data_IF_927714617032
#
_entry.id   IF_927714617032
#
_cell.length_a   1.000
_cell.length_b   1.000
_cell.length_c   1.000
_cell.angle_alpha   90.00
_cell.angle_beta   90.00
_cell.angle_gamma   90.00
#
_symmetry.space_group_name_H-M   'P 1'
#
loop_
_entity.id
_entity.type
_entity.pdbx_description
1 polymer ?
#
# COMPACT_ATOMS: atom_id res chain seq x y z
N UNK A 1 29.28 0.18 -48.80
CA UNK A 1 27.93 0.05 -49.17
C UNK A 1 27.96 -1.21 -47.93
N UNK A 2 27.83 -1.30 -46.68
CA UNK A 2 27.17 -2.58 -45.66
C UNK A 2 27.52 -1.72 -44.09
N UNK A 3 26.43 -1.05 -43.80
CA UNK A 3 26.57 -0.42 -42.56
C UNK A 3 25.85 -1.43 -41.74
N UNK A 4 26.37 -2.30 -40.56
CA UNK A 4 25.96 -3.13 -39.99
C UNK A 4 25.94 -2.45 -38.37
N UNK A 5 25.03 -2.47 -37.53
CA UNK A 5 25.00 -2.09 -36.55
C UNK A 5 25.41 -0.65 -36.25
N UNK A 6 24.02 -0.52 -35.37
CA UNK A 6 23.48 0.61 -34.40
C UNK A 6 22.37 0.37 -33.95
N UNK A 7 22.15 -0.91 -32.86
CA UNK A 7 21.00 -0.90 -32.79
C UNK A 7 20.42 0.00 -31.35
N UNK A 8 18.87 -0.07 -30.76
CA UNK A 8 18.10 0.59 -29.90
C UNK A 8 17.72 1.60 -30.00
N UNK A 9 16.60 2.06 -30.45
CA UNK A 9 14.99 2.31 -29.38
C UNK A 9 15.69 2.51 -27.87
N UNK A 10 15.54 3.80 -27.75
CA UNK A 10 15.48 4.16 -26.16
C UNK A 10 14.23 5.31 -26.22
N UNK A 11 12.80 4.92 -26.11
CA UNK A 11 11.88 6.19 -25.87
C UNK A 11 12.31 5.99 -24.33
N UNK A 12 11.67 7.05 -24.01
CA UNK A 12 11.86 7.23 -21.94
C UNK A 12 11.50 6.35 -21.27
N UNK A 13 12.48 5.61 -21.47
CA UNK A 13 12.65 4.31 -20.51
C UNK A 13 12.26 4.96 -18.80
N UNK A 14 11.30 4.93 -18.25
CA UNK A 14 11.32 5.32 -16.79
C UNK A 14 11.77 3.98 -16.50
N UNK A 15 12.98 4.29 -15.77
CA UNK A 15 13.56 3.46 -14.67
C UNK A 15 12.54 2.20 -13.90
N UNK A 16 12.72 1.23 -13.83
CA UNK A 16 12.40 0.14 -12.67
C UNK A 16 12.74 0.66 -11.05
N UNK A 17 13.86 1.15 -11.08
CA UNK A 17 14.21 1.79 -9.70
C UNK A 17 13.11 2.94 -9.68
N UNK A 18 12.91 3.76 -10.50
CA UNK A 18 11.92 4.76 -10.37
C UNK A 18 10.13 4.95 -9.56
N UNK A 19 9.48 3.46 -10.60
CA UNK A 19 8.83 2.41 -10.23
C UNK A 19 8.95 2.31 -8.89
N UNK A 20 9.68 1.40 -8.69
CA UNK A 20 9.74 0.79 -7.57
C UNK A 20 9.90 2.07 -6.30
N UNK A 21 10.43 3.17 -6.35
CA UNK A 21 10.36 4.07 -5.26
C UNK A 21 8.99 4.41 -5.43
N UNK A 22 8.25 4.86 -6.32
CA UNK A 22 7.18 5.77 -6.11
C UNK A 22 5.95 5.05 -5.44
N UNK A 23 6.11 3.63 -5.88
CA UNK A 23 5.22 2.27 -4.87
C UNK A 23 5.69 2.57 -3.42
N UNK A 24 6.88 2.63 -3.17
CA UNK A 24 7.47 2.40 -1.52
C UNK A 24 6.87 4.11 -1.00
N UNK A 25 6.86 5.31 -1.97
CA UNK A 25 6.64 6.10 -1.00
C UNK A 25 5.08 6.48 -0.61
N UNK A 26 4.17 5.78 -1.79
CA UNK A 26 2.88 5.57 -1.68
C UNK A 26 2.07 4.97 -0.34
N UNK A 27 2.54 3.36 -0.27
CA UNK A 27 2.81 2.86 0.76
C UNK A 27 3.08 3.14 1.92
N UNK A 28 3.99 3.80 1.44
CA UNK A 28 4.01 4.27 3.61
C UNK A 28 3.33 5.59 3.67
N UNK A 29 2.97 6.02 2.65
CA UNK A 29 1.94 7.35 3.15
C UNK A 29 0.59 6.60 3.83
N UNK A 30 0.29 6.30 3.02
CA UNK A 30 -0.97 4.73 3.47
C UNK A 30 -0.57 4.97 5.47
N UNK A 31 0.50 4.04 5.41
CA UNK A 31 0.88 3.55 6.83
C UNK A 31 0.72 4.48 7.87
N UNK A 32 1.40 5.71 7.57
CA UNK A 32 1.52 6.20 8.74
C UNK A 32 0.23 6.97 9.44
N UNK A 33 -1.05 6.15 9.54
CA UNK A 33 -2.47 6.59 10.05
C UNK A 33 -2.42 5.80 10.82
N UNK A 34 -2.12 6.33 12.54
CA UNK A 34 -2.11 6.30 13.79
C UNK A 34 -3.38 5.78 14.38
N UNK A 35 -3.60 4.66 14.85
CA UNK A 35 -5.14 4.10 16.06
C UNK A 35 -4.71 4.40 17.29
N UNK A 36 -5.27 5.02 18.23
CA UNK A 36 -4.90 4.38 19.86
C UNK A 36 -5.72 2.36 20.17
N UNK A 37 -4.65 1.96 20.95
CA UNK A 37 -5.47 0.37 21.59
C UNK A 37 -6.57 0.05 21.99
N UNK A 38 -7.55 0.37 21.42
CA UNK A 38 -8.60 -0.81 21.75
C UNK A 38 -9.79 -1.74 20.95
N UNK A 39 -10.78 -1.88 20.87
CA UNK A 39 -11.43 -2.83 20.09
C UNK A 39 -12.56 -1.59 18.86
N UNK A 40 -12.19 -0.22 19.25
CA UNK A 40 -13.00 0.27 18.14
C UNK A 40 -11.99 0.38 17.21
N UNK A 41 -10.12 0.68 17.47
CA UNK A 41 -9.06 0.70 16.74
C UNK A 41 -8.92 -0.20 16.00
N UNK A 42 -9.02 -1.28 16.28
CA UNK A 42 -9.24 -2.68 16.19
C UNK A 42 -10.11 -3.25 14.66
N UNK A 43 -11.05 -2.63 14.79
CA UNK A 43 -12.29 -1.98 14.21
C UNK A 43 -11.94 -1.97 12.91
N UNK A 44 -11.01 -0.21 13.05
CA UNK A 44 -10.63 0.65 12.45
C UNK A 44 -9.63 0.01 11.53
N UNK A 45 -8.58 -0.67 12.38
CA UNK A 45 -7.51 -1.49 11.39
C UNK A 45 -7.87 -2.44 10.64
N UNK A 46 -9.18 -3.39 10.53
CA UNK A 46 -9.59 -4.34 10.15
C UNK A 46 -10.49 -3.57 8.71
N UNK A 47 -11.09 -2.76 9.15
CA UNK A 47 -11.61 -2.40 7.48
C UNK A 47 -10.50 -1.42 7.23
N UNK A 48 -9.74 -0.74 7.58
CA UNK A 48 -8.74 -0.55 6.62
C UNK A 48 -8.01 -1.55 6.30
N UNK A 49 -7.85 -2.85 6.62
CA UNK A 49 -6.82 -3.91 5.82
C UNK A 49 -8.29 -4.25 4.91
N UNK A 50 -9.21 -4.52 5.19
CA UNK A 50 -10.44 -5.13 4.05
C UNK A 50 -10.42 -4.85 2.81
N UNK A 51 -9.66 -3.12 2.85
CA UNK A 51 -9.94 -2.37 2.12
C UNK A 51 -8.58 -2.54 0.92
N UNK A 52 -7.63 -3.16 1.62
CA UNK A 52 -6.08 -3.23 0.81
C UNK A 52 -6.34 -4.27 -0.62
N UNK A 53 -6.34 -3.91 -1.41
CA UNK A 53 -6.43 -4.69 -2.81
C UNK A 53 -5.25 -5.44 -2.82
N UNK A 54 -5.68 -7.16 -1.97
CA UNK A 54 -4.01 -7.93 -1.96
C UNK A 54 -3.37 -8.42 -3.59
N UNK A 55 -4.75 -8.25 -4.91
CA UNK A 55 -4.09 -8.71 -5.75
C UNK A 55 -3.23 -7.10 -6.43
N UNK A 56 -2.64 -6.43 -6.02
CA UNK A 56 -1.28 -5.72 -6.16
C UNK A 56 -0.01 -6.09 -5.45
N UNK A 57 0.28 -6.95 -4.62
CA UNK A 57 0.65 -7.67 -3.17
C UNK A 57 1.16 -8.84 -4.09
N UNK A 58 2.65 -9.15 -3.62
CA UNK A 58 3.23 -10.42 -3.63
C UNK A 58 2.86 -11.98 -2.98
N UNK A 59 2.94 -12.89 -3.38
CA UNK A 59 1.87 -13.82 -2.44
C UNK A 59 2.29 -14.38 -1.32
N UNK A 60 3.42 -14.38 -0.89
CA UNK A 60 3.77 -14.72 0.48
C UNK A 60 3.01 -13.73 1.71
N UNK A 61 3.05 -11.92 1.03
CA UNK A 61 2.65 -10.90 2.02
C UNK A 61 1.21 -11.15 2.02
N UNK A 62 0.57 -11.47 0.73
CA UNK A 62 -1.02 -11.58 1.11
C UNK A 62 -1.28 -12.91 2.29
N UNK A 63 -0.90 -14.05 2.03
CA UNK A 63 -1.35 -15.03 3.20
C UNK A 63 -0.88 -13.98 4.51
N UNK A 64 0.00 -13.89 4.80
CA UNK A 64 0.57 -13.02 6.15
C UNK A 64 -0.28 -11.77 6.30
N UNK A 65 -0.89 -11.20 5.77
CA UNK A 65 -2.19 -10.31 5.86
C UNK A 65 -2.86 -10.58 5.89
N UNK A 66 -3.94 -11.87 5.70
CA UNK A 66 -4.68 -12.57 5.65
C UNK A 66 -5.11 -13.45 6.86
N UNK A 67 -3.71 -14.20 7.27
CA UNK A 67 -3.53 -14.58 8.67
C UNK A 67 -3.85 -13.38 9.71
N UNK A 68 -3.32 -12.55 9.33
CA UNK A 68 -3.11 -11.21 10.61
C UNK A 68 -4.43 -10.82 10.53
N UNK A 69 -5.50 -10.70 9.60
CA UNK A 69 -6.55 -9.99 9.61
C UNK A 69 -7.67 -11.34 10.01
N UNK A 70 -7.23 -12.28 10.04
CA UNK A 70 -8.01 -13.83 10.63
C UNK A 70 -7.96 -13.38 12.14
N UNK A 71 -6.62 -13.33 12.55
CA UNK A 71 -6.17 -13.28 14.32
C UNK A 71 -7.28 -11.89 14.77
N UNK A 72 -6.68 -10.62 13.81
CA UNK A 72 -7.50 -9.77 14.42
C UNK A 72 -9.16 -10.03 14.26
N UNK A 73 -9.77 -10.65 13.23
CA UNK A 73 -11.54 -10.77 13.46
C UNK A 73 -11.85 -11.57 14.34
N UNK A 74 -10.92 -12.61 15.41
CA UNK A 74 -11.14 -13.41 15.90
C UNK A 74 -11.16 -12.64 17.97
N UNK A 75 -10.29 -11.89 17.93
CA UNK A 75 -10.23 -11.16 18.51
C UNK A 75 -11.38 -9.71 18.99
N UNK A 76 -11.47 -8.91 17.62
CA UNK A 76 -12.88 -8.15 17.61
C UNK A 76 -14.09 -9.10 18.11
N UNK A 77 -14.11 -10.17 17.42
CA UNK A 77 -15.66 -11.02 17.89
C UNK A 77 -15.70 -11.67 19.34
N UNK A 78 -15.00 -12.09 19.69
CA UNK A 78 -14.17 -13.07 21.04
C UNK A 78 -12.91 -12.48 21.21
N UNK A 79 -13.46 -11.46 22.06
CA UNK A 79 -11.97 -10.45 22.48
C UNK A 79 -10.89 -11.36 24.07
N UNK A 80 -10.10 -11.42 24.43
CA UNK A 80 -9.48 -12.43 25.14
C UNK A 80 -8.78 -12.09 26.43
N UNK A 81 -7.99 -10.66 25.65
CA UNK A 81 -7.81 -9.53 26.90
C UNK A 81 -7.13 -8.44 26.10
N UNK A 82 -6.69 -7.38 26.64
CA UNK A 82 -6.40 -6.05 26.30
C UNK A 82 -4.41 -6.35 25.73
N UNK A 83 -4.21 -7.46 26.35
CA UNK A 83 -2.61 -7.98 25.38
C UNK A 83 -3.19 -8.40 24.37
N UNK A 84 -3.81 -9.52 24.38
CA UNK A 84 -4.24 -10.27 22.67
C UNK A 84 -4.81 -9.24 21.77
N UNK A 85 -5.65 -8.34 22.16
CA UNK A 85 -6.11 -7.60 21.05
C UNK A 85 -4.88 -6.15 20.77
N UNK A 86 -4.06 -6.09 21.42
CA UNK A 86 -2.72 -5.44 21.39
C UNK A 86 -2.09 -6.26 20.59
N UNK A 87 -2.01 -7.34 20.79
CA UNK A 87 -0.95 -8.03 19.75
C UNK A 87 -1.46 -8.83 18.34
N UNK A 88 -2.99 -8.75 18.12
CA UNK A 88 -3.31 -9.09 16.98
C UNK A 88 -3.83 -7.26 16.23
N UNK A 89 -3.59 -6.35 16.95
CA UNK A 89 -3.34 -5.04 16.24
C UNK A 89 -1.98 -5.02 15.72
N UNK A 90 -0.89 -5.19 16.72
CA UNK A 90 0.78 -5.34 16.50
C UNK A 90 0.83 -6.11 15.04
N UNK A 91 0.56 -7.02 15.16
CA UNK A 91 0.16 -8.46 13.84
C UNK A 91 -0.36 -7.89 12.84
N UNK A 92 -1.53 -7.31 12.83
CA UNK A 92 -1.83 -6.72 11.38
C UNK A 92 -1.38 -5.52 10.96
N UNK A 93 -0.91 -4.73 11.65
CA UNK A 93 0.09 -3.52 11.59
C UNK A 93 1.29 -3.83 10.54
N UNK A 94 1.71 -4.59 11.52
CA UNK A 94 3.70 -5.32 10.90
C UNK A 94 2.87 -5.80 9.39
N UNK A 95 1.94 -6.80 9.53
CA UNK A 95 1.68 -7.36 7.94
C UNK A 95 0.94 -6.21 6.75
N UNK A 96 0.20 -5.27 7.50
CA UNK A 96 0.43 -4.07 6.13
C UNK A 96 1.48 -3.42 6.07
N UNK A 97 2.28 -2.72 6.76
CA UNK A 97 3.44 -2.58 7.01
C UNK A 97 4.67 -3.18 5.90
N UNK A 98 4.14 -4.68 5.86
CA UNK A 98 5.47 -5.70 5.44
C UNK A 98 5.04 -6.04 3.38
N UNK A 99 4.13 -5.62 3.43
CA UNK A 99 3.27 -5.70 2.67
C UNK A 99 3.78 -5.77 0.68
N UNK A 100 4.93 -6.22 -0.10
CA UNK A 100 5.17 -5.79 -0.88
C UNK A 100 4.77 -5.78 -2.40
N UNK A 101 4.36 -5.06 -2.90
CA UNK A 101 3.68 -4.55 -3.96
C UNK A 101 4.51 -5.30 -5.35
N UNK A 102 3.54 -5.71 -6.59
CA UNK A 102 4.10 -6.14 -7.14
C UNK A 102 4.97 -5.26 -8.36
N UNK A 103 5.93 -4.79 -8.65
CA UNK A 103 6.53 -4.14 -9.18
C UNK A 103 6.10 -3.98 -11.12
N UNK A 104 5.16 -2.80 -11.03
CA UNK A 104 4.74 -3.04 -12.57
C UNK A 104 3.94 -1.96 -12.77
N UNK A 105 4.15 -1.66 -14.23
CA UNK A 105 3.18 0.05 -14.47
C UNK A 105 1.94 -0.53 -14.78
N UNK A 106 1.21 -1.79 -14.81
CA UNK A 106 -0.29 -2.17 -14.17
C UNK A 106 -0.99 -1.79 -12.64
N UNK A 107 0.20 -1.81 -11.60
CA UNK A 107 0.08 -1.83 -10.31
C UNK A 107 -0.05 -0.01 -10.35
N UNK A 108 1.29 0.49 -10.76
CA UNK A 108 1.51 1.60 -10.43
C UNK A 108 -0.02 2.38 -10.99
N UNK A 109 -0.55 2.00 -12.18
CA UNK A 109 -1.94 2.76 -12.82
C UNK A 109 -3.12 2.38 -11.62
N UNK A 110 -3.09 1.12 -11.32
CA UNK A 110 -4.50 0.63 -10.68
C UNK A 110 -4.65 0.99 -8.96
N UNK A 111 -3.19 1.86 -8.46
CA UNK A 111 -2.96 2.67 -7.53
C UNK A 111 -3.24 4.45 -8.02
N UNK A 112 -3.01 4.96 -9.00
CA UNK A 112 -3.01 6.39 -8.89
C UNK A 112 -4.76 6.09 -9.31
N UNK A 113 -5.44 5.05 -9.78
CA UNK A 113 -7.01 5.23 -10.03
C UNK A 113 -7.77 5.10 -8.54
N UNK A 114 -7.09 4.32 -7.36
CA UNK A 114 -7.56 4.40 -6.41
C UNK A 114 -7.41 5.67 -5.53
N UNK A 115 -6.25 6.00 -4.98
CA UNK A 115 -6.27 7.28 -4.65
C UNK A 115 -6.99 8.74 -5.73
N UNK A 116 -6.84 8.44 -6.47
CA UNK A 116 -7.67 9.41 -7.43
C UNK A 116 -9.17 9.72 -7.20
N UNK A 117 -9.77 8.26 -6.25
CA UNK A 117 -10.76 8.81 -6.18
C UNK A 117 -11.53 8.63 -4.30
N UNK A 118 -10.06 8.67 -4.03
CA UNK A 118 -10.19 9.34 -2.25
C UNK A 118 -11.12 10.41 -2.21
N UNK A 119 -11.39 10.89 -1.16
CA UNK A 119 -12.47 12.13 -0.71
C UNK A 119 -11.07 12.67 -0.03
N UNK A 120 -10.82 14.02 -0.43
CA UNK A 120 -9.42 14.97 0.21
C UNK A 120 -10.09 14.88 1.52
N UNK A 121 -11.06 15.69 2.13
CA UNK A 121 -12.01 16.08 2.98
C UNK A 121 -11.97 14.97 4.50
N UNK A 122 -11.96 13.54 4.04
CA UNK A 122 -11.73 12.65 4.99
C UNK A 122 -10.89 12.70 6.08
N UNK A 123 -9.69 13.27 5.59
CA UNK A 123 -7.78 13.34 5.54
C UNK A 123 -7.41 14.45 6.22
N UNK A 124 -6.47 14.55 7.13
CA UNK A 124 -5.72 15.66 7.25
C UNK A 124 -5.08 16.47 6.06
N UNK A 125 -4.72 17.56 6.02
CA UNK A 125 -4.13 18.51 5.00
C UNK A 125 -2.34 17.51 5.26
N UNK A 126 -2.16 17.75 6.12
CA UNK A 126 -0.95 17.20 6.15
C UNK A 126 -0.32 15.80 5.73
N UNK A 127 -1.24 15.12 5.85
CA UNK A 127 -1.66 13.35 5.55
C UNK A 127 -1.68 13.53 3.34
N UNK A 128 -2.56 14.38 3.42
CA UNK A 128 -2.91 14.58 1.83
C UNK A 128 -2.31 15.23 1.41
N UNK A 129 -1.14 16.36 1.74
CA UNK A 129 0.02 16.89 1.20
C UNK A 129 0.86 16.14 0.78
N UNK A 130 1.15 14.67 1.30
CA UNK A 130 1.97 13.78 1.05
C UNK A 130 1.46 12.83 -0.02
N UNK A 131 0.33 12.26 0.18
CA UNK A 131 -0.90 11.67 -0.93
C UNK A 131 -0.13 12.17 -2.54
N UNK A 132 -0.65 13.56 -2.17
CA UNK A 132 -0.96 14.40 -3.83
C UNK A 132 0.62 14.51 -4.07
N UNK A 133 1.88 14.44 -3.03
CA UNK A 133 3.34 14.44 -3.68
C UNK A 133 3.62 13.23 -4.51
N UNK A 134 2.80 11.92 -4.01
CA UNK A 134 3.23 10.78 -4.48
C UNK A 134 2.48 10.06 -5.69
N UNK A 135 1.42 11.09 -5.70
CA UNK A 135 0.56 10.74 -6.69
C UNK A 135 0.54 12.10 -8.19
N UNK A 136 1.40 12.89 -7.91
CA UNK A 136 2.42 13.21 -9.07
C UNK A 136 3.42 12.81 -9.54
N UNK A 137 4.08 12.26 -8.63
CA UNK A 137 5.55 11.30 -9.16
C UNK A 137 5.02 10.35 -9.43
N UNK A 138 4.23 9.59 -9.72
CA UNK A 138 3.31 7.92 -9.90
C UNK A 138 3.25 8.44 -11.22
N UNK A 139 2.04 9.93 -11.51
CA UNK A 139 1.50 9.95 -12.94
C UNK A 139 2.41 10.48 -13.90
N UNK A 140 3.96 10.90 -13.04
CA UNK A 140 5.08 11.59 -14.05
C UNK A 140 6.25 10.09 -14.63
N UNK A 141 5.80 9.00 -14.04
CA UNK A 141 6.13 7.89 -14.28
C UNK A 141 5.43 7.36 -15.22
N UNK A 142 4.37 7.48 -15.14
CA UNK A 142 3.66 6.55 -16.49
C UNK A 142 3.50 7.43 -17.86
N UNK A 143 3.93 8.17 -17.79
CA UNK A 143 3.85 9.82 -18.91
C UNK A 143 4.75 9.17 -20.12
#
# INVERSE_FOLDING_TARGET
MKDIENLLSHPEVVKQSEVNRACEELKKAIQQLFVNPNLSSLKALIEKAEKIDLTLYQEEERIELEEALKVAKEQLENPTSEQAIKEAMDRLEAAINNTKLIPSKSVLSELIDKVSGLNKEEYTEKTWNNVESALKNAKSVLA
#
